data_IF_114586725682
#
_entry.id   IF_114586725682
#
_cell.length_a   1.000
_cell.length_b   1.000
_cell.length_c   1.000
_cell.angle_alpha   90.00
_cell.angle_beta   90.00
_cell.angle_gamma   90.00
#
_symmetry.space_group_name_H-M   'P 1'
#
loop_
_entity.id
_entity.type
_entity.pdbx_description
1 polymer ?
#
# COMPACT_ATOMS: atom_id res chain seq x y z
N UNK A 1 -4.25 -11.66 -1.00
CA UNK A 1 -5.48 -10.81 -1.38
C UNK A 1 -5.36 -10.03 -2.58
N UNK A 2 -6.18 -9.92 -3.17
CA UNK A 2 -6.34 -8.66 -4.62
C UNK A 2 -7.60 -7.79 -4.34
N UNK A 3 -7.40 -6.19 -4.37
CA UNK A 3 -8.08 -5.65 -4.50
C UNK A 3 -8.17 -4.65 -5.65
N UNK A 4 -9.11 -4.20 -6.36
CA UNK A 4 -9.29 -3.09 -7.48
C UNK A 4 -9.59 -2.20 -6.43
N UNK A 5 -8.96 -0.91 -7.15
CA UNK A 5 -9.16 0.71 -7.18
C UNK A 5 -9.37 1.51 -8.70
N UNK A 6 -10.09 2.55 -8.31
CA UNK A 6 -10.11 3.22 -9.41
C UNK A 6 -10.28 4.56 -8.50
N UNK A 7 -9.32 5.96 -9.10
CA UNK A 7 -9.42 6.88 -8.15
C UNK A 7 -9.98 8.16 -9.29
N UNK A 8 -10.98 8.90 -9.25
CA UNK A 8 -12.07 9.59 -9.68
C UNK A 8 -11.56 11.13 -9.41
N UNK A 9 -11.73 12.26 -10.05
CA UNK A 9 -11.88 13.52 -9.95
C UNK A 9 -13.34 13.94 -10.73
N UNK A 10 -14.60 14.42 -10.31
CA UNK A 10 -15.22 14.82 -10.61
C UNK A 10 -15.81 13.72 -11.87
N UNK A 11 -16.32 12.71 -11.40
CA UNK A 11 -16.58 11.33 -12.15
C UNK A 11 -15.31 10.86 -13.00
N UNK A 12 -14.79 11.65 -13.66
CA UNK A 12 -13.66 11.03 -14.54
C UNK A 12 -12.72 10.27 -14.02
N UNK A 13 -12.22 9.31 -14.29
CA UNK A 13 -11.41 8.25 -13.96
C UNK A 13 -9.73 8.51 -14.57
N UNK A 14 -9.21 9.37 -13.45
CA UNK A 14 -7.36 9.41 -13.26
C UNK A 14 -6.48 8.36 -13.46
N UNK A 15 -6.94 7.19 -12.91
CA UNK A 15 -6.03 6.14 -12.66
C UNK A 15 -6.81 5.12 -12.40
N UNK A 16 -6.63 3.82 -12.25
CA UNK A 16 -7.20 2.15 -12.27
C UNK A 16 -6.12 1.59 -11.66
N UNK A 17 -6.44 0.52 -10.82
CA UNK A 17 -4.76 -0.36 -10.16
C UNK A 17 -6.06 -1.59 -9.65
N UNK A 18 -4.76 -3.00 -10.06
CA UNK A 18 -5.21 -3.87 -9.26
C UNK A 18 -4.02 -4.18 -7.89
N UNK A 19 -4.19 -3.95 -6.67
CA UNK A 19 -3.19 -4.47 -5.95
C UNK A 19 -3.50 -5.25 -5.30
N UNK A 20 -1.99 -6.44 -5.26
CA UNK A 20 -1.92 -7.63 -4.63
C UNK A 20 -1.07 -7.33 -3.08
N UNK A 21 -1.71 -8.08 -2.15
CA UNK A 21 -0.82 -8.53 -0.73
C UNK A 21 -0.64 -9.78 -0.40
N UNK A 22 0.57 -10.09 -0.61
CA UNK A 22 1.39 -11.40 -0.34
C UNK A 22 2.16 -11.46 0.99
N UNK A 23 1.73 -12.68 1.86
CA UNK A 23 2.29 -12.28 3.20
C UNK A 23 2.91 -14.02 3.25
N UNK A 24 4.61 -13.28 3.95
CA UNK A 24 5.11 -15.06 3.90
C UNK A 24 5.79 -14.45 4.88
N UNK A 25 6.35 -15.79 6.11
CA UNK A 25 6.98 -15.62 7.48
C UNK A 25 8.57 -15.39 6.88
N UNK A 26 9.19 -14.54 7.44
CA UNK A 26 10.42 -13.94 7.74
C UNK A 26 11.02 -14.58 9.23
N UNK A 27 12.33 -14.53 9.20
CA UNK A 27 13.04 -15.02 10.33
C UNK A 27 12.86 -14.22 11.14
N UNK A 28 12.44 -12.78 10.69
CA UNK A 28 12.52 -12.02 11.94
C UNK A 28 10.88 -11.33 10.86
N UNK A 29 9.48 -11.44 12.26
CA UNK A 29 8.29 -10.83 11.70
C UNK A 29 7.50 -11.71 10.47
N UNK A 30 7.28 -10.97 10.00
CA UNK A 30 6.42 -10.86 8.45
C UNK A 30 6.95 -9.81 7.12
N UNK A 31 7.11 -11.02 6.48
CA UNK A 31 7.78 -9.65 4.77
C UNK A 31 6.01 -9.69 4.26
N UNK A 32 6.38 -8.87 3.90
CA UNK A 32 4.89 -8.30 3.25
C UNK A 32 5.44 -8.28 1.75
N UNK A 33 4.89 -8.39 0.73
CA UNK A 33 5.19 -7.93 -0.63
C UNK A 33 3.78 -7.07 -1.26
N UNK A 34 3.52 -5.84 -1.53
CA UNK A 34 2.63 -5.06 -2.16
C UNK A 34 3.16 -5.08 -3.50
N UNK A 35 2.50 -5.66 -4.87
CA UNK A 35 1.70 -5.08 -5.95
C UNK A 35 0.77 -4.61 -6.68
N UNK A 36 1.18 -3.13 -7.13
CA UNK A 36 0.37 -2.66 -7.53
C UNK A 36 0.14 -2.43 -9.10
N UNK A 37 -0.68 -2.92 -9.72
CA UNK A 37 -0.83 -2.92 -11.20
C UNK A 37 -1.24 -1.71 -11.84
N UNK A 38 -1.03 -0.79 -11.78
CA UNK A 38 -1.64 0.47 -12.28
C UNK A 38 -1.64 0.75 -14.00
N UNK A 39 -2.15 1.67 -14.00
CA UNK A 39 -2.86 2.29 -15.29
C UNK A 39 -3.21 3.80 -15.13
N UNK A 40 -2.75 5.01 -15.99
CA UNK A 40 -3.11 6.12 -15.75
C UNK A 40 -3.84 7.10 -17.13
N UNK A 41 -4.51 7.89 -16.45
CA UNK A 41 -5.62 8.23 -17.77
C UNK A 41 -4.93 10.18 -17.92
N UNK A 42 -4.38 10.32 -17.23
CA UNK A 42 -4.13 11.82 -16.74
C UNK A 42 -2.43 11.98 -16.69
N UNK A 43 -1.44 11.05 -17.28
CA UNK A 43 0.16 10.79 -17.71
C UNK A 43 0.97 10.76 -16.15
N UNK A 44 1.71 10.35 -16.07
CA UNK A 44 3.28 9.40 -15.23
C UNK A 44 3.31 10.44 -13.94
N UNK A 45 2.88 11.31 -13.48
CA UNK A 45 2.66 11.98 -12.86
C UNK A 45 1.69 11.55 -11.43
N UNK A 46 0.98 11.27 -12.14
CA UNK A 46 -0.31 10.40 -11.27
C UNK A 46 -0.02 8.83 -10.89
N UNK A 47 0.99 7.88 -11.43
CA UNK A 47 1.84 6.92 -11.15
C UNK A 47 2.91 7.44 -10.34
N UNK A 48 3.73 8.16 -10.36
CA UNK A 48 4.55 8.87 -9.41
C UNK A 48 4.02 9.03 -7.89
N UNK A 49 2.75 9.82 -7.96
CA UNK A 49 2.07 10.47 -6.88
C UNK A 49 1.59 8.75 -6.17
N UNK A 50 1.03 7.90 -7.11
CA UNK A 50 0.55 6.45 -6.24
C UNK A 50 1.92 5.80 -5.75
N UNK A 51 2.70 5.89 -6.48
CA UNK A 51 4.00 4.86 -5.59
C UNK A 51 4.82 5.83 -4.63
N UNK A 52 4.18 6.68 -4.69
CA UNK A 52 4.92 7.70 -3.28
C UNK A 52 3.98 7.72 -2.02
N UNK A 53 2.26 7.23 -2.80
CA UNK A 53 1.57 7.43 -1.22
C UNK A 53 1.49 5.90 -1.07
N UNK A 54 1.77 4.82 -1.38
CA UNK A 54 2.33 3.44 -1.12
C UNK A 54 3.16 3.64 -0.64
N UNK A 55 4.56 4.16 -0.85
CA UNK A 55 5.65 4.09 -0.20
C UNK A 55 5.39 4.37 1.07
N UNK A 56 4.55 5.71 1.14
CA UNK A 56 4.27 6.60 2.62
C UNK A 56 3.26 5.63 3.83
N UNK A 57 2.42 4.95 3.36
CA UNK A 57 1.62 3.96 3.97
C UNK A 57 2.34 3.18 4.17
N UNK A 58 2.76 2.42 3.49
CA UNK A 58 3.88 1.00 4.23
C UNK A 58 4.39 1.66 5.36
N UNK A 59 5.74 2.59 5.06
CA UNK A 59 5.87 3.13 6.00
C UNK A 59 5.20 3.52 7.49
N UNK A 60 4.29 4.24 7.07
CA UNK A 60 3.28 4.05 8.65
C UNK A 60 2.78 2.90 9.23
N UNK A 61 2.44 1.98 8.22
CA UNK A 61 1.81 0.84 8.67
C UNK A 61 3.04 0.29 9.57
N UNK A 62 4.47 0.13 8.59
CA UNK A 62 5.35 -0.82 9.90
C UNK A 62 5.88 -0.33 11.22
N UNK A 63 5.63 1.42 11.07
CA UNK A 63 5.78 2.57 12.46
C UNK A 63 4.60 2.03 13.59
N UNK A 64 3.11 1.56 12.93
CA UNK A 64 1.82 1.21 13.62
C UNK A 64 2.49 -0.16 14.38
N UNK A 65 2.88 -0.69 13.45
CA UNK A 65 3.18 -2.03 14.16
C UNK A 65 3.75 -2.26 15.54
N UNK A 66 5.70 -1.44 14.68
CA UNK A 66 6.39 -1.82 15.91
C UNK A 66 5.64 -0.74 17.24
N UNK A 67 5.01 0.09 17.01
CA UNK A 67 4.64 0.67 18.14
C UNK A 67 3.58 0.25 18.95
N UNK A 68 3.13 -1.05 18.24
CA UNK A 68 2.31 -2.10 18.91
C UNK A 68 2.77 -3.28 19.77
N UNK A 69 4.34 -3.51 19.34
CA UNK A 69 5.38 -4.72 20.04
C UNK A 69 5.61 -4.47 21.58
N UNK A 70 5.46 -2.83 21.64
CA UNK A 70 6.06 -2.22 22.89
C UNK A 70 4.82 -2.07 24.05
N UNK A 71 3.47 -2.65 23.35
CA UNK A 71 2.32 -2.10 24.31
C UNK A 71 1.84 -3.69 24.98
N UNK A 72 2.63 -4.79 24.40
CA UNK A 72 2.18 -5.88 25.06
C UNK A 72 2.98 -6.93 25.80
N UNK A 73 3.94 -6.60 26.77
CA UNK A 73 4.70 -7.37 28.05
C UNK A 73 3.99 -7.10 29.15
N UNK A 74 2.70 -5.86 29.22
CA UNK A 74 2.63 -5.65 30.78
C UNK A 74 0.91 -6.04 30.65
N UNK A 75 1.01 -6.72 30.57
CA UNK A 75 -0.91 -7.48 30.68
C UNK A 75 -0.97 -8.58 31.44
#
# INVERSE_FOLDING_TARGET
MSTRKTLRADDRPLATSLVTWEFDLASQGTRVVVTNQATTFVGQDMLTGTRNGHRIALQQLAAFLESKEGDGLDQ
#
